data_IF_042245105669
#
_entry.id   IF_042245105669
#
_cell.length_a   1.000
_cell.length_b   1.000
_cell.length_c   1.000
_cell.angle_alpha   90.00
_cell.angle_beta   90.00
_cell.angle_gamma   90.00
#
_symmetry.space_group_name_H-M   'P 1'
#
loop_
_entity.id
_entity.type
_entity.pdbx_description
1 polymer ?
#
# COMPACT_ATOMS: atom_id res chain seq x y z
N UNK A 1 10.46 -16.94 -1.63
CA UNK A 1 9.59 -17.35 -0.74
C UNK A 1 8.27 -16.34 -0.68
N UNK A 2 8.58 -14.56 -0.43
CA UNK A 2 7.32 -13.77 -1.15
C UNK A 2 6.53 -14.25 -1.67
N UNK A 3 7.10 -14.42 -3.35
CA UNK A 3 6.69 -14.48 -4.73
C UNK A 3 5.61 -16.10 -4.93
N UNK A 4 6.30 -17.13 -3.99
CA UNK A 4 5.59 -18.16 -3.67
C UNK A 4 4.14 -18.35 -2.96
N UNK A 5 4.45 -17.46 -1.64
CA UNK A 5 3.40 -17.19 -1.09
C UNK A 5 2.12 -16.48 -1.49
N UNK A 6 2.50 -15.22 -2.27
CA UNK A 6 1.94 -14.60 -3.10
C UNK A 6 1.29 -15.47 -4.70
N UNK A 7 1.98 -16.38 -4.87
CA UNK A 7 1.20 -17.44 -6.06
C UNK A 7 -0.04 -18.46 -5.32
N UNK A 8 0.22 -18.83 -4.18
CA UNK A 8 -0.65 -19.35 -3.46
C UNK A 8 -1.60 -18.69 -2.75
N UNK A 9 -1.47 -17.58 -2.76
CA UNK A 9 -2.69 -16.48 -2.12
C UNK A 9 -3.68 -16.59 -3.64
N UNK A 10 -3.09 -16.54 -4.70
CA UNK A 10 -4.30 -16.52 -5.67
C UNK A 10 -5.13 -17.46 -5.84
N UNK A 11 -4.58 -18.98 -5.16
CA UNK A 11 -5.68 -20.33 -5.31
C UNK A 11 -6.72 -20.10 -3.76
N UNK A 12 -5.80 -20.04 -3.27
CA UNK A 12 -6.19 -19.84 -1.44
C UNK A 12 -6.52 -18.83 -0.34
N UNK A 13 -6.99 -18.92 0.29
CA UNK A 13 -6.76 -18.33 1.06
C UNK A 13 -5.97 -18.12 2.29
N UNK A 14 -5.10 -17.05 2.80
CA UNK A 14 -3.71 -17.26 3.20
C UNK A 14 -3.66 -18.07 4.97
N UNK A 15 -5.09 -17.67 5.39
CA UNK A 15 -5.07 -18.53 6.54
C UNK A 15 -4.80 -20.55 6.42
N UNK A 16 -5.06 -21.01 5.01
CA UNK A 16 -5.15 -22.25 5.01
C UNK A 16 -3.84 -22.72 4.09
N UNK A 17 -3.16 -22.08 4.08
CA UNK A 17 -1.57 -22.13 3.43
C UNK A 17 -0.57 -22.42 4.57
N UNK A 18 -0.09 -23.89 4.26
CA UNK A 18 0.58 -24.60 5.45
C UNK A 18 2.19 -23.97 5.33
N UNK A 19 3.27 -24.24 6.10
CA UNK A 19 4.67 -24.30 5.72
C UNK A 19 5.00 -25.39 5.30
N UNK A 20 4.59 -26.04 5.14
CA UNK A 20 4.57 -27.76 4.23
C UNK A 20 4.81 -27.30 2.85
N UNK A 21 3.35 -26.76 2.09
CA UNK A 21 2.66 -26.44 0.62
C UNK A 21 3.61 -25.26 0.82
N UNK A 22 3.90 -24.28 1.16
CA UNK A 22 4.74 -23.28 1.04
C UNK A 22 6.38 -23.70 0.72
N UNK A 23 6.96 -24.42 1.56
CA UNK A 23 8.46 -25.00 1.00
C UNK A 23 8.53 -25.97 -0.12
N UNK A 24 7.14 -26.61 -0.15
CA UNK A 24 7.27 -27.56 -0.96
C UNK A 24 7.00 -26.76 -2.98
N UNK A 25 5.91 -25.55 -2.43
CA UNK A 25 5.97 -24.61 -3.67
C UNK A 25 7.39 -23.96 -4.03
N UNK A 26 8.31 -23.46 -3.12
CA UNK A 26 9.57 -22.95 -3.24
C UNK A 26 10.69 -23.48 -3.37
N UNK A 27 10.18 -24.70 -3.89
CA UNK A 27 10.92 -26.23 -4.13
C UNK A 27 12.68 -26.04 -2.94
N UNK A 28 12.09 -26.21 -1.57
CA UNK A 28 12.71 -25.83 -0.71
C UNK A 28 12.21 -26.42 0.60
N UNK A 29 13.09 -27.16 1.44
CA UNK A 29 12.76 -28.34 2.51
C UNK A 29 12.56 -27.90 4.04
N UNK A 30 11.87 -28.39 4.30
CA UNK A 30 11.39 -27.43 5.91
C UNK A 30 12.06 -27.11 6.87
N UNK A 31 13.20 -27.68 7.14
CA UNK A 31 14.26 -27.25 7.89
C UNK A 31 15.09 -25.98 7.06
N UNK A 32 15.14 -26.28 5.78
CA UNK A 32 15.65 -24.79 5.26
C UNK A 32 14.72 -23.70 5.34
N UNK A 33 13.25 -23.90 5.82
CA UNK A 33 12.42 -22.89 5.46
C UNK A 33 12.56 -22.40 7.19
N UNK A 34 12.54 -22.96 7.81
CA UNK A 34 12.59 -22.54 9.61
C UNK A 34 14.34 -22.28 10.39
N UNK A 35 15.08 -21.91 9.03
CA UNK A 35 16.10 -21.03 9.42
C UNK A 35 16.29 -19.75 9.28
N UNK A 36 15.29 -19.54 8.18
CA UNK A 36 14.36 -17.88 7.94
C UNK A 36 13.38 -17.53 8.49
N UNK A 37 12.60 -18.54 8.40
CA UNK A 37 10.99 -17.97 8.96
C UNK A 37 10.41 -19.00 9.98
N UNK A 38 9.58 -18.41 10.95
CA UNK A 38 8.83 -19.42 11.83
C UNK A 38 7.69 -19.60 11.48
N UNK A 39 6.65 -18.58 10.69
CA UNK A 39 5.68 -19.21 9.97
C UNK A 39 5.60 -18.51 8.75
N UNK A 40 4.30 -19.03 8.01
CA UNK A 40 3.80 -18.66 6.72
C UNK A 40 3.70 -16.88 7.12
N UNK A 41 2.96 -16.71 8.27
CA UNK A 41 3.53 -15.18 8.40
C UNK A 41 4.45 -14.44 8.53
N UNK A 42 5.70 -14.73 8.91
CA UNK A 42 6.86 -13.96 8.90
C UNK A 42 7.21 -13.26 7.27
N UNK A 43 6.57 -15.00 6.50
CA UNK A 43 6.86 -14.80 4.80
C UNK A 43 6.27 -13.47 4.67
N UNK A 44 4.89 -13.44 4.91
CA UNK A 44 4.10 -12.43 4.77
C UNK A 44 4.40 -11.21 5.18
N UNK A 45 5.20 -11.13 6.39
CA UNK A 45 5.41 -9.76 6.80
C UNK A 45 6.82 -9.20 6.17
N UNK A 46 7.56 -9.58 5.50
CA UNK A 46 8.46 -9.67 4.81
C UNK A 46 8.11 -9.23 3.42
N UNK A 47 7.34 -9.63 2.57
CA UNK A 47 6.77 -9.50 1.54
C UNK A 47 6.23 -7.95 1.35
N UNK A 48 4.92 -7.79 2.69
CA UNK A 48 4.36 -6.36 3.09
C UNK A 48 5.96 -5.62 3.40
N UNK A 49 6.87 -5.66 3.99
CA UNK A 49 8.18 -4.83 3.83
C UNK A 49 8.58 -4.06 2.30
N UNK A 50 8.53 -5.56 2.23
CA UNK A 50 9.25 -5.13 0.46
C UNK A 50 8.24 -4.62 -0.54
N UNK A 51 7.06 -5.17 -0.59
CA UNK A 51 6.24 -3.32 -1.14
C UNK A 51 5.57 -2.08 -0.44
N UNK A 52 5.82 -2.06 0.81
CA UNK A 52 6.45 -0.71 1.25
C UNK A 52 7.04 0.12 0.62
N UNK A 53 8.21 -0.46 1.19
CA UNK A 53 9.37 -0.14 0.07
C UNK A 53 9.10 -0.05 -1.25
N UNK A 54 8.66 -0.29 -1.78
CA UNK A 54 8.78 -0.10 -3.32
C UNK A 54 8.15 0.92 -3.85
N UNK A 55 6.88 0.72 -2.77
CA UNK A 55 5.95 2.30 -3.10
C UNK A 55 6.89 3.19 -2.51
N UNK A 56 7.25 3.42 -1.53
CA UNK A 56 7.56 4.63 -0.75
C UNK A 56 9.39 5.02 -2.03
N UNK A 57 10.09 4.27 -2.66
CA UNK A 57 10.95 4.49 -3.88
C UNK A 57 9.72 5.20 -5.32
N UNK A 58 8.66 4.43 -5.45
CA UNK A 58 8.10 5.09 -6.50
C UNK A 58 7.74 5.91 -6.10
N UNK A 59 7.01 6.50 -4.89
CA UNK A 59 6.71 7.86 -4.37
C UNK A 59 7.76 8.91 -4.51
N UNK A 60 8.86 8.58 -4.03
CA UNK A 60 10.20 9.73 -4.04
C UNK A 60 10.72 9.83 -5.39
N UNK A 61 10.58 8.53 -6.59
CA UNK A 61 11.14 8.96 -8.01
C UNK A 61 10.12 10.01 -8.42
N UNK A 62 9.15 9.48 -8.37
CA UNK A 62 7.88 10.45 -9.28
C UNK A 62 7.50 11.83 -8.50
N UNK A 63 7.96 12.15 -7.59
CA UNK A 63 7.61 13.03 -6.83
C UNK A 63 9.32 14.58 -7.23
N UNK A 64 10.18 13.71 -7.49
CA UNK A 64 11.34 14.72 -8.59
C UNK A 64 10.44 14.98 -10.29
N UNK A 65 9.85 14.29 -10.62
CA UNK A 65 9.50 14.64 -11.62
C UNK A 65 7.69 15.29 -11.95
N UNK A 66 7.36 15.42 -11.13
CA UNK A 66 5.71 14.98 -11.27
C UNK A 66 4.86 15.60 -9.74
N UNK A 67 3.85 16.40 -9.64
CA UNK A 67 3.53 16.45 -8.66
C UNK A 67 3.06 15.46 -8.23
N UNK A 68 3.32 15.15 -6.95
CA UNK A 68 2.72 13.99 -5.85
C UNK A 68 1.37 14.10 -5.21
N UNK A 69 0.39 14.98 -5.84
CA UNK A 69 -0.93 15.07 -6.00
C UNK A 69 -1.81 14.59 -7.36
N UNK A 70 -0.78 14.56 -8.33
CA UNK A 70 -1.54 14.38 -9.73
C UNK A 70 -2.27 13.04 -10.00
N UNK A 71 -3.31 13.09 -10.81
CA UNK A 71 -4.06 11.91 -10.61
C UNK A 71 -3.10 10.93 -11.00
N UNK A 72 -1.52 11.23 -12.11
CA UNK A 72 -1.08 9.83 -12.32
C UNK A 72 -0.02 9.33 -11.70
N UNK A 73 0.19 10.35 -10.48
CA UNK A 73 1.23 9.76 -9.43
C UNK A 73 0.34 8.77 -8.78
N UNK A 74 -0.84 8.80 -8.45
CA UNK A 74 -1.88 8.14 -7.38
C UNK A 74 -2.31 6.90 -7.94
N UNK A 75 -2.72 7.13 -9.66
CA UNK A 75 -3.15 6.36 -10.56
C UNK A 75 -1.53 5.28 -10.44
N UNK A 76 -0.79 5.55 -10.70
CA UNK A 76 0.71 4.67 -11.42
C UNK A 76 0.97 4.04 -9.30
N UNK A 77 0.69 4.78 -8.10
CA UNK A 77 0.75 4.16 -6.99
C UNK A 77 -0.30 3.40 -6.67
N UNK A 78 -1.52 3.49 -7.03
CA UNK A 78 -2.50 2.17 -6.64
C UNK A 78 -2.68 1.39 -8.02
N UNK A 79 -2.57 1.64 -9.01
CA UNK A 79 -1.86 -0.10 -10.19
C UNK A 79 -0.74 -0.65 -9.54
N UNK A 80 0.28 0.02 -8.64
CA UNK A 80 1.60 -0.68 -8.29
C UNK A 80 0.92 -1.21 -7.32
N UNK A 81 0.11 -1.00 -6.29
CA UNK A 81 -0.81 -2.28 -5.33
C UNK A 81 -1.66 -2.84 -5.71
N UNK A 82 -2.00 -2.84 -6.92
CA UNK A 82 -3.26 -3.52 -8.05
C UNK A 82 -2.68 -4.62 -8.84
N UNK A 83 -1.12 -4.88 -8.96
CA UNK A 83 -0.69 -5.54 -10.39
C UNK A 83 -1.93 -6.81 -9.73
N UNK A 84 -1.92 -7.34 -8.99
CA UNK A 84 -2.86 -8.51 -8.66
C UNK A 84 -3.56 -8.13 -7.56
N UNK A 85 -5.13 -7.19 -8.13
CA UNK A 85 -6.41 -7.44 -7.28
C UNK A 85 -6.99 -8.78 -6.85
N UNK A 86 -6.80 -9.97 -6.93
CA UNK A 86 -7.07 -10.93 -5.95
C UNK A 86 -6.14 -11.37 -5.11
N UNK A 87 -5.12 -10.84 -5.06
CA UNK A 87 -3.92 -10.59 -4.01
C UNK A 87 -4.45 -9.86 -2.88
N UNK A 88 -4.47 -8.86 -3.65
CA UNK A 88 -4.40 -7.56 -2.46
C UNK A 88 -5.63 -8.14 -1.61
N UNK A 89 -7.11 -8.56 -2.38
CA UNK A 89 -8.20 -8.74 -2.01
C UNK A 89 -7.96 -9.77 -0.55
N UNK A 90 -7.57 -10.57 -1.23
CA UNK A 90 -7.13 -11.65 -0.09
C UNK A 90 -6.35 -11.33 0.94
N UNK A 91 -5.62 -10.40 0.84
CA UNK A 91 -4.78 -10.10 2.13
C UNK A 91 -5.56 -9.26 3.16
N UNK A 92 -6.42 -8.00 2.31
CA UNK A 92 -7.11 -7.39 3.06
C UNK A 92 -8.26 -8.48 4.00
N UNK A 93 -8.81 -9.30 3.24
CA UNK A 93 -9.93 -9.99 3.66
C UNK A 93 -9.25 -11.29 4.98
N UNK A 94 -7.99 -10.99 4.94
CA UNK A 94 -7.10 -12.02 5.68
C UNK A 94 -7.47 -10.92 7.31
N UNK A 95 -6.78 -12.40 8.59
CA UNK A 95 -6.87 -11.68 9.69
C UNK A 95 -5.29 -10.86 10.35
N UNK A 96 -4.97 -10.71 8.81
CA UNK A 96 -3.75 -9.61 8.72
C UNK A 96 -3.90 -8.40 8.12
N UNK A 97 -5.15 -8.78 7.44
CA UNK A 97 -5.60 -7.12 7.01
C UNK A 97 -5.59 -6.17 7.59
N UNK A 98 -6.32 -5.70 8.86
CA UNK A 98 -5.93 -4.41 9.38
C UNK A 98 -4.45 -4.01 9.80
N UNK A 99 -3.29 -5.21 9.98
CA UNK A 99 -1.94 -4.51 9.86
C UNK A 99 -1.14 -4.33 8.85
N UNK A 100 -1.59 -4.93 7.82
CA UNK A 100 -1.45 -4.03 6.51
C UNK A 100 -2.02 -3.21 6.04
N UNK A 101 -3.26 -2.47 6.29
CA UNK A 101 -3.88 -1.29 6.12
C UNK A 101 -3.16 -0.03 6.74
N UNK A 102 -2.83 -0.47 8.29
CA UNK A 102 -1.81 0.45 8.88
C UNK A 102 -0.43 0.74 8.96
N UNK A 103 0.64 -0.15 8.25
CA UNK A 103 1.53 -0.42 7.55
C UNK A 103 1.43 0.59 6.45
N UNK A 104 0.74 0.49 5.68
CA UNK A 104 0.62 1.34 4.54
C UNK A 104 0.08 2.51 4.36
N UNK A 105 -1.07 2.83 5.63
CA UNK A 105 -1.36 4.14 5.79
C UNK A 105 -0.08 5.04 6.83
N UNK A 106 0.66 4.11 7.33
CA UNK A 106 1.75 5.06 7.92
C UNK A 106 2.67 5.33 7.19
N UNK A 107 3.05 3.94 6.14
CA UNK A 107 4.35 4.33 5.06
C UNK A 107 3.80 5.58 4.12
N UNK A 108 2.73 5.92 3.88
CA UNK A 108 2.13 6.71 2.98
C UNK A 108 2.20 8.22 4.02
N UNK A 109 1.84 8.16 5.00
CA UNK A 109 1.95 9.32 5.59
C UNK A 109 3.39 10.06 6.00
N UNK A 110 4.09 9.18 5.84
CA UNK A 110 5.87 9.32 6.48
C UNK A 110 5.93 9.72 4.99
N UNK A 111 6.20 9.73 3.89
CA UNK A 111 6.04 9.82 2.54
C UNK A 111 5.18 11.39 2.49
N UNK A 112 4.63 11.46 2.34
CA UNK A 112 3.75 12.91 2.54
C UNK A 112 4.44 13.78 3.57
N UNK A 113 4.59 13.49 4.42
CA UNK A 113 4.66 14.16 5.36
C UNK A 113 6.27 14.89 5.27
N UNK A 114 7.40 14.00 5.01
CA UNK A 114 8.57 14.11 4.06
C UNK A 114 8.52 14.97 3.03
N UNK A 115 8.11 14.60 1.86
CA UNK A 115 7.79 15.66 0.52
C UNK A 115 7.19 16.93 1.18
N UNK A 116 6.12 16.63 2.07
CA UNK A 116 5.51 18.73 2.06
C UNK A 116 7.26 19.49 2.94
N UNK A 117 7.51 19.02 3.92
CA UNK A 117 9.06 19.29 4.42
C UNK A 117 9.76 19.52 3.91
N UNK A 118 10.53 18.81 3.04
CA UNK A 118 11.37 18.23 1.89
C UNK A 118 11.94 20.03 1.03
N UNK A 119 10.46 19.74 0.10
CA UNK A 119 10.05 20.84 -0.94
C UNK A 119 10.15 21.65 -0.72
N UNK A 120 9.59 22.21 0.85
CA UNK A 120 9.56 23.41 1.00
C UNK A 120 7.96 23.96 0.67
N UNK A 121 6.98 22.96 0.83
CA UNK A 121 5.42 23.17 0.37
C UNK A 121 5.28 24.10 0.75
N UNK A 122 5.12 25.42 0.61
CA UNK A 122 4.32 26.39 1.56
C UNK A 122 2.76 26.55 1.59
N UNK A 123 2.31 25.89 1.99
CA UNK A 123 0.76 26.12 2.84
C UNK A 123 0.17 27.17 3.63
N UNK A 124 -0.82 27.49 3.27
CA UNK A 124 -1.53 28.87 4.34
C UNK A 124 -1.88 28.22 6.23
N UNK A 125 -1.22 27.01 6.43
CA UNK A 125 -1.13 26.38 7.77
C UNK A 125 0.43 26.49 8.46
N UNK A 126 0.22 26.46 9.65
CA UNK A 126 1.41 26.42 10.19
C UNK A 126 2.37 25.05 9.83
N UNK A 127 3.74 24.82 9.88
CA UNK A 127 4.14 23.46 9.54
C UNK A 127 4.06 22.57 10.83
N UNK A 128 3.60 23.24 11.86
CA UNK A 128 2.83 22.02 12.86
C UNK A 128 1.95 21.31 12.49
N UNK A 129 1.16 21.55 11.49
CA UNK A 129 0.38 21.33 11.16
C UNK A 129 -0.21 20.20 10.25
N UNK A 130 1.34 19.87 9.16
CA UNK A 130 1.79 18.78 8.26
C UNK A 130 1.34 17.80 8.88
N UNK A 131 1.77 17.07 9.99
CA UNK A 131 1.70 15.92 10.61
C UNK A 131 0.06 15.69 10.92
N UNK A 132 -0.71 16.65 10.80
CA UNK A 132 -2.44 16.28 10.84
C UNK A 132 -2.80 16.28 9.50
N UNK A 133 -2.59 17.21 8.37
CA UNK A 133 -2.68 16.87 7.04
C UNK A 133 -2.69 15.40 6.18
N UNK A 134 -1.08 15.11 6.21
CA UNK A 134 -0.58 13.64 5.78
C UNK A 134 -1.22 13.02 6.25
N UNK A 135 -1.37 13.13 7.53
CA UNK A 135 -2.30 11.63 8.00
C UNK A 135 -4.06 11.33 7.78
N UNK A 136 -4.30 12.43 7.46
CA UNK A 136 -5.75 12.47 6.63
C UNK A 136 -5.89 12.20 5.47
N UNK A 137 -4.62 12.96 4.52
CA UNK A 137 -4.85 12.32 3.34
C UNK A 137 -4.02 11.06 3.24
N UNK A 138 -3.10 10.34 3.78
CA UNK A 138 -3.41 8.73 3.79
C UNK A 138 -3.88 8.27 4.57
N UNK A 139 -5.33 8.47 5.52
CA UNK A 139 -5.54 7.72 6.01
C UNK A 139 -7.34 7.65 5.09
N UNK A 140 -7.31 8.63 4.44
CA UNK A 140 -8.48 9.14 3.19
C UNK A 140 -8.06 7.82 2.01
N UNK A 141 -7.01 8.09 1.87
CA UNK A 141 -6.69 7.12 0.62
C UNK A 141 -6.69 5.86 0.63
N UNK A 142 -6.35 5.25 1.75
CA UNK A 142 -5.79 3.83 1.97
C UNK A 142 -7.23 3.22 2.80
N UNK A 143 -8.27 4.28 3.08
CA UNK A 143 -9.73 3.67 3.15
C UNK A 143 -10.27 3.63 2.17
N UNK A 144 -10.31 4.65 1.10
CA UNK A 144 -11.60 4.86 0.30
C UNK A 144 -10.91 3.58 -0.64
N UNK A 145 -9.35 3.15 -1.00
CA UNK A 145 -8.59 2.08 -1.71
C UNK A 145 -9.05 0.03 -0.84
N UNK A 146 -9.00 0.73 0.12
CA UNK A 146 -9.79 -0.36 0.88
C UNK A 146 -11.27 -1.22 0.85
N UNK A 147 -12.11 0.08 0.93
CA UNK A 147 -13.50 0.14 0.57
C UNK A 147 -14.07 -0.22 -1.01
N UNK A 148 -12.93 0.13 -2.05
CA UNK A 148 -13.01 0.16 -3.55
C UNK A 148 -12.70 -1.55 -3.64
N UNK A 149 -11.38 -2.01 -2.88
CA UNK A 149 -11.03 -3.21 -3.66
C UNK A 149 -11.57 -4.23 -2.98
N UNK A 150 -12.61 -4.00 -1.54
CA UNK A 150 -13.69 -5.30 -1.21
C UNK A 150 -15.03 -4.83 -1.97
N UNK A 151 -15.53 -3.80 -2.27
CA UNK A 151 -17.25 -3.70 -2.92
C UNK A 151 -16.57 -2.62 -3.98
N UNK A 152 -15.84 -2.74 -5.33
CA UNK A 152 -15.83 -2.03 -6.30
C UNK A 152 -17.08 -1.29 -7.12
N UNK A 153 -18.40 -2.09 -6.90
CA UNK A 153 -19.58 -1.60 -7.31
C UNK A 153 -19.25 -0.84 -8.58
N UNK A 154 -18.34 -1.04 -9.75
CA UNK A 154 -18.49 -0.90 -10.95
C UNK A 154 -17.51 0.06 -11.27
N UNK A 155 -17.00 0.75 -10.07
CA UNK A 155 -16.00 1.82 -10.48
C UNK A 155 -15.11 1.48 -10.55
N UNK A 156 -14.11 2.09 -11.79
CA UNK A 156 -12.80 1.67 -11.97
C UNK A 156 -11.79 2.43 -11.16
N UNK A 157 -10.49 1.70 -11.39
CA UNK A 157 -9.20 2.08 -10.99
C UNK A 157 -8.96 3.57 -11.19
N UNK A 158 -9.13 3.62 -12.60
CA UNK A 158 -8.73 5.04 -13.00
C UNK A 158 -10.03 6.28 -12.61
N UNK A 159 -11.48 5.81 -12.37
CA UNK A 159 -12.40 6.91 -11.66
C UNK A 159 -12.41 6.99 -10.27
N UNK A 160 -12.17 5.94 -9.97
CA UNK A 160 -11.25 6.27 -8.20
C UNK A 160 -10.22 7.39 -7.84
N UNK A 161 -8.98 6.74 -8.27
CA UNK A 161 -7.90 7.61 -8.71
C UNK A 161 -8.14 9.18 -9.11
N UNK A 162 -9.33 9.57 -9.87
CA UNK A 162 -9.14 10.60 -10.44
C UNK A 162 -10.44 11.57 -9.25
N UNK A 163 -11.35 10.69 -8.72
CA UNK A 163 -12.18 11.39 -7.47
C UNK A 163 -11.30 11.27 -6.03
N UNK A 164 -10.33 10.64 -5.54
CA UNK A 164 -9.58 10.94 -4.96
C UNK A 164 -8.31 11.93 -5.06
N UNK A 165 -8.21 12.10 -6.07
CA UNK A 165 -7.14 13.43 -6.20
C UNK A 165 -7.88 14.63 -6.84
N UNK A 166 -9.09 14.60 -6.94
CA UNK A 166 -9.86 15.97 -6.73
C UNK A 166 -10.17 16.37 -5.63
N UNK A 167 -10.41 15.45 -5.04
CA UNK A 167 -10.84 15.72 -3.40
C UNK A 167 -9.73 16.01 -2.56
N UNK A 168 -8.11 15.61 -2.99
CA UNK A 168 -7.06 15.71 -2.14
C UNK A 168 -6.61 17.13 -2.84
N UNK A 169 -6.75 17.39 -4.25
CA UNK A 169 -6.14 18.97 -4.85
C UNK A 169 -7.02 19.62 -4.12
N UNK A 170 -8.51 19.74 -4.30
CA UNK A 170 -9.70 20.62 -3.53
C UNK A 170 -9.57 20.65 -2.43
N UNK A 171 -9.18 20.23 -1.51
CA UNK A 171 -9.02 20.22 0.30
C UNK A 171 -7.54 20.90 0.41
N UNK A 172 -6.33 20.18 -0.23
CA UNK A 172 -4.95 21.17 -0.51
C UNK A 172 -5.13 22.17 -0.95
N UNK A 173 -5.50 22.63 -1.89
CA UNK A 173 -5.87 24.21 -2.62
C UNK A 173 -6.34 25.18 -1.46
N UNK A 174 -7.42 24.27 -0.51
CA UNK A 174 -7.85 25.78 0.16
C UNK A 174 -7.28 25.99 1.08
N UNK A 175 -5.79 24.89 1.69
CA UNK A 175 -4.59 26.05 2.32
C UNK A 175 -3.69 26.33 1.27
N UNK A 176 -3.70 26.58 0.29
CA UNK A 176 -2.40 27.31 -0.66
C UNK A 176 -2.78 28.64 -1.33
#
# INVERSE_FOLDING_TARGET
CSSDLVELMQKKKLNSITVTELAAHADINRKTFYTYYSTVNDVLDEGINELITSLKDLLCAMSEDYNMFSPQTLFAFLNTIMSDADIARNLFASDNGSLLFNRLQKALQETLLKELIDKDIKMNVPSEQYPLISNFVAGGMVSAYYEWIINPDGITLDEMARTLTTLIISGVHAFA
#
